data_IF_970024885331
#
_entry.id   IF_970024885331
#
_cell.length_a   1.000
_cell.length_b   1.000
_cell.length_c   1.000
_cell.angle_alpha   90.00
_cell.angle_beta   90.00
_cell.angle_gamma   90.00
#
_symmetry.space_group_name_H-M   'P 1'
#
loop_
_entity.id
_entity.type
_entity.pdbx_description
1 polymer ?
#
# COMPACT_ATOMS: atom_id res chain seq x y z
N UNK A 1 -38.91 -1.81 -64.38
CA UNK A 1 -38.32 -0.49 -63.40
C UNK A 1 -37.90 -1.38 -62.15
N UNK A 2 -36.80 -1.67 -61.84
CA UNK A 2 -36.51 -2.54 -60.48
C UNK A 2 -35.49 -1.63 -59.70
N UNK A 3 -35.85 -1.56 -58.56
CA UNK A 3 -34.56 -0.76 -57.97
C UNK A 3 -33.62 -1.56 -57.36
N UNK A 4 -32.31 -1.29 -57.66
CA UNK A 4 -31.30 -1.87 -56.80
C UNK A 4 -31.33 -1.56 -55.17
N UNK A 5 -31.12 -2.14 -54.70
CA UNK A 5 -30.62 -1.72 -52.99
C UNK A 5 -29.32 -2.23 -53.01
N UNK A 6 -29.27 -0.74 -52.36
CA UNK A 6 -27.78 -0.75 -51.93
C UNK A 6 -27.19 -1.03 -50.66
N UNK A 7 -26.44 -1.76 -50.49
CA UNK A 7 -26.06 -2.30 -49.20
C UNK A 7 -24.95 -1.37 -48.62
N UNK A 8 -25.17 -0.08 -47.62
CA UNK A 8 -24.06 0.50 -47.07
C UNK A 8 -23.46 -0.67 -45.87
N UNK A 9 -21.95 -0.94 -46.13
CA UNK A 9 -21.44 -1.31 -45.57
C UNK A 9 -20.54 -0.32 -44.57
N UNK A 10 -21.75 -0.24 -43.47
CA UNK A 10 -20.59 0.61 -42.19
C UNK A 10 -19.59 -0.40 -41.13
N UNK A 11 -18.02 0.38 -41.70
CA UNK A 11 -17.04 0.01 -41.36
C UNK A 11 -17.32 0.64 -39.86
N UNK A 12 -17.06 -0.28 -38.66
CA UNK A 12 -17.01 -0.08 -37.15
C UNK A 12 -15.55 -0.01 -37.01
N UNK A 13 -15.19 1.09 -36.73
CA UNK A 13 -13.74 1.50 -36.32
C UNK A 13 -13.72 0.90 -34.48
N UNK A 14 -13.34 0.48 -33.94
CA UNK A 14 -13.20 -0.10 -33.35
C UNK A 14 -12.02 0.92 -32.63
N UNK A 15 -12.07 1.89 -31.38
CA UNK A 15 -10.92 2.20 -30.64
C UNK A 15 -10.21 1.39 -29.77
N UNK A 16 -8.94 0.81 -30.00
CA UNK A 16 -8.31 0.12 -28.95
C UNK A 16 -7.63 1.39 -27.79
N UNK A 17 -8.66 1.46 -26.75
CA UNK A 17 -7.59 1.85 -25.65
C UNK A 17 -6.50 1.71 -25.32
N UNK A 18 -5.82 2.73 -25.79
CA UNK A 18 -3.87 2.28 -25.27
C UNK A 18 -4.13 2.30 -23.95
N UNK A 19 -3.84 1.70 -23.27
CA UNK A 19 -3.63 1.68 -21.81
C UNK A 19 -2.10 2.54 -21.58
N UNK A 20 -2.18 3.56 -21.01
CA UNK A 20 -1.01 4.36 -20.53
C UNK A 20 -0.56 3.83 -19.52
N UNK A 21 0.83 2.62 -19.28
CA UNK A 21 1.23 2.63 -18.05
C UNK A 21 1.68 3.94 -17.43
N UNK A 22 1.02 4.23 -16.43
CA UNK A 22 1.86 5.73 -15.60
C UNK A 22 2.40 5.26 -14.42
N UNK A 23 3.95 5.44 -15.36
CA UNK A 23 5.00 5.03 -14.49
C UNK A 23 4.81 6.47 -12.84
N UNK A 24 4.50 5.62 -12.24
CA UNK A 24 4.75 6.88 -11.27
C UNK A 24 5.99 6.80 -10.45
N UNK A 25 6.45 7.90 -10.80
CA UNK A 25 7.68 8.32 -10.38
C UNK A 25 7.96 7.87 -8.91
N UNK A 26 8.66 7.00 -8.76
CA UNK A 26 8.52 5.86 -7.15
C UNK A 26 10.21 6.94 -6.54
N UNK A 27 9.55 7.44 -5.63
CA UNK A 27 11.01 8.14 -4.51
C UNK A 27 12.45 7.91 -5.38
N UNK A 28 12.91 8.26 -5.72
CA UNK A 28 14.15 8.20 -6.19
C UNK A 28 15.37 8.49 -5.32
N UNK A 29 14.77 8.22 -3.88
CA UNK A 29 15.38 8.92 -2.93
C UNK A 29 16.03 7.09 -2.91
N UNK A 30 15.07 6.18 -2.44
CA UNK A 30 15.63 4.56 -2.34
C UNK A 30 16.32 4.00 -2.91
N UNK A 31 16.61 4.59 -4.66
CA UNK A 31 17.56 3.43 -5.44
C UNK A 31 18.81 4.63 -5.58
N UNK A 32 18.83 5.96 -4.45
CA UNK A 32 20.34 6.26 -5.00
C UNK A 32 21.37 5.43 -3.30
N UNK A 33 22.64 5.72 -4.23
CA UNK A 33 24.16 5.30 -2.80
C UNK A 33 23.68 5.98 -2.05
N UNK A 34 23.11 7.28 -1.70
CA UNK A 34 23.06 7.89 -0.49
C UNK A 34 21.98 7.14 0.71
N UNK A 35 20.56 6.85 -0.66
CA UNK A 35 19.41 6.15 -0.36
C UNK A 35 19.70 5.30 1.62
N UNK A 36 18.17 4.94 2.16
CA UNK A 36 18.16 4.44 2.77
C UNK A 36 17.97 3.07 2.86
N UNK A 37 17.99 2.43 1.28
CA UNK A 37 17.96 1.15 1.02
C UNK A 37 19.17 0.55 0.62
N UNK A 38 20.46 1.59 0.25
CA UNK A 38 21.86 1.28 0.08
C UNK A 38 22.32 1.53 1.61
N UNK A 39 22.10 2.19 2.65
CA UNK A 39 23.16 2.38 3.71
C UNK A 39 22.31 1.22 4.62
N UNK A 40 20.90 0.60 4.46
CA UNK A 40 20.60 -0.73 5.55
C UNK A 40 21.89 -2.11 4.52
N UNK A 41 21.65 -2.04 3.11
CA UNK A 41 22.16 -2.78 2.98
C UNK A 41 23.83 -2.75 3.35
N UNK A 42 24.32 -1.59 3.41
CA UNK A 42 26.18 -1.32 3.44
C UNK A 42 25.86 -1.47 5.41
N UNK A 43 24.65 -1.54 6.12
CA UNK A 43 24.87 -2.01 7.56
C UNK A 43 25.18 -3.39 7.63
N UNK A 44 24.01 -3.90 6.59
CA UNK A 44 24.04 -5.27 6.85
C UNK A 44 25.39 -6.03 6.76
N UNK A 45 26.39 -5.43 5.47
CA UNK A 45 27.61 -6.19 5.15
C UNK A 45 28.61 -5.60 6.21
N UNK A 46 28.50 -4.12 6.81
CA UNK A 46 29.79 -4.08 8.46
C UNK A 46 29.51 -4.52 9.19
N UNK A 47 28.11 -5.39 9.45
CA UNK A 47 27.88 -5.55 10.91
C UNK A 47 27.60 -7.31 10.84
N UNK A 48 27.85 -8.01 9.58
CA UNK A 48 27.48 -9.18 9.68
C UNK A 48 26.05 -9.49 9.67
N UNK A 49 25.21 -8.75 10.14
CA UNK A 49 23.88 -8.74 10.18
C UNK A 49 23.37 -8.49 8.74
N UNK A 50 22.25 -9.78 8.25
CA UNK A 50 21.33 -10.09 7.09
C UNK A 50 19.91 -9.14 7.61
N UNK A 51 19.71 -9.14 8.81
CA UNK A 51 18.40 -8.79 8.66
C UNK A 51 17.96 -6.79 8.62
N UNK A 52 19.20 -6.95 8.60
CA UNK A 52 19.51 -4.78 8.40
C UNK A 52 18.57 -5.02 6.78
N UNK A 53 19.31 -5.67 5.99
CA UNK A 53 18.49 -5.66 4.84
C UNK A 53 17.37 -6.14 4.89
N UNK A 54 16.96 -7.57 4.99
CA UNK A 54 15.92 -7.90 4.78
C UNK A 54 14.62 -7.05 4.84
N UNK A 55 14.48 -6.36 5.98
CA UNK A 55 13.69 -5.47 6.64
C UNK A 55 13.06 -4.36 5.27
N UNK A 56 13.72 -4.49 4.49
CA UNK A 56 13.61 -3.90 2.88
C UNK A 56 13.23 -4.47 2.26
N UNK A 57 12.70 -5.54 1.95
CA UNK A 57 11.81 -6.20 0.91
C UNK A 57 10.85 -7.05 1.52
N UNK A 58 10.37 -7.41 0.61
CA UNK A 58 8.89 -8.67 1.09
C UNK A 58 9.62 -10.00 1.58
N UNK A 59 8.97 -10.65 2.33
CA UNK A 59 9.08 -11.76 2.96
C UNK A 59 9.31 -13.13 1.98
N UNK A 60 8.81 -12.91 0.77
CA UNK A 60 8.94 -13.90 -0.41
C UNK A 60 10.33 -13.20 -1.20
N UNK A 61 10.97 -12.24 -1.12
CA UNK A 61 12.18 -12.19 -1.83
C UNK A 61 13.37 -12.15 -0.87
N UNK A 62 13.54 -12.49 0.37
CA UNK A 62 14.47 -13.21 1.29
C UNK A 62 15.39 -13.76 0.97
N UNK A 63 15.12 -15.05 0.16
CA UNK A 63 15.64 -15.87 -0.12
C UNK A 63 16.93 -15.53 -1.30
N UNK A 64 16.40 -14.56 -2.04
CA UNK A 64 17.64 -13.93 -3.26
C UNK A 64 18.25 -12.99 -2.39
N UNK A 65 18.13 -12.35 -1.54
CA UNK A 65 18.73 -11.29 -0.54
C UNK A 65 19.89 -12.32 0.36
N UNK A 66 19.24 -13.50 0.65
CA UNK A 66 20.28 -14.22 1.75
C UNK A 66 21.48 -15.04 0.77
N UNK A 67 21.04 -15.33 -0.49
CA UNK A 67 22.05 -15.58 -1.09
C UNK A 67 22.75 -15.02 -1.73
N UNK A 68 22.39 -13.79 -2.17
CA UNK A 68 23.51 -12.81 -2.50
C UNK A 68 24.14 -11.63 -1.43
N UNK A 69 24.03 -11.82 -0.39
CA UNK A 69 24.45 -11.59 1.28
C UNK A 69 25.73 -12.31 1.67
N UNK A 70 25.09 -13.69 1.25
CA UNK A 70 26.23 -14.88 1.61
C UNK A 70 27.71 -14.99 0.14
N UNK A 71 27.42 -14.78 -0.90
CA UNK A 71 28.21 -14.77 -1.75
C UNK A 71 29.27 -13.28 -1.90
N UNK A 72 29.14 -12.18 -0.57
CA UNK A 72 29.56 -11.32 -0.58
C UNK A 72 30.68 -12.09 0.80
N UNK A 73 29.98 -12.18 1.95
CA UNK A 73 30.93 -13.08 2.52
C UNK A 73 31.81 -14.60 2.40
N UNK A 74 31.49 -14.71 1.26
CA UNK A 74 31.98 -15.63 0.83
C UNK A 74 33.72 -14.95 -0.13
N UNK A 75 33.55 -13.80 -0.44
CA UNK A 75 33.95 -13.26 -1.67
C UNK A 75 35.42 -12.38 -0.81
N UNK A 76 36.91 -12.49 -1.64
CA UNK A 76 37.82 -12.54 -0.82
C UNK A 76 38.47 -10.83 -2.19
N UNK A 77 39.07 -9.73 -1.88
CA UNK A 77 39.92 -8.47 -2.62
C UNK A 77 38.90 -8.40 -3.39
N UNK A 78 39.39 -7.74 -4.57
CA UNK A 78 38.37 -7.25 -6.05
C UNK A 78 36.97 -8.20 -5.91
N UNK A 79 37.19 -9.82 -5.64
CA UNK A 79 35.68 -10.05 -5.92
C UNK A 79 34.86 -9.58 -5.29
N UNK A 80 35.35 -9.20 -4.01
CA UNK A 80 34.15 -8.52 -2.60
C UNK A 80 33.73 -7.29 -3.26
N UNK A 81 34.47 -6.71 -3.48
CA UNK A 81 34.21 -5.18 -4.17
C UNK A 81 33.11 -5.46 -5.78
N UNK A 82 32.82 -6.55 -5.98
CA UNK A 82 32.18 -6.72 -7.04
C UNK A 82 30.58 -7.13 -6.65
N UNK A 83 31.08 -8.43 -5.08
CA UNK A 83 29.58 -9.11 -4.77
C UNK A 83 29.09 -8.25 -3.89
N UNK A 84 29.81 -6.87 -3.19
CA UNK A 84 29.19 -6.08 -2.24
C UNK A 84 28.14 -5.41 -3.26
N UNK A 85 29.12 -4.64 -4.41
CA UNK A 85 27.45 -4.05 -5.68
C UNK A 85 27.00 -4.89 -6.01
N UNK A 86 27.06 -5.87 -6.65
CA UNK A 86 26.03 -7.03 -6.97
C UNK A 86 24.57 -7.30 -5.68
N UNK A 87 25.35 -7.01 -4.56
CA UNK A 87 24.23 -6.99 -3.48
C UNK A 87 23.50 -6.34 -3.20
N UNK A 88 23.68 -4.78 -3.28
CA UNK A 88 23.12 -3.74 -3.25
C UNK A 88 22.47 -3.91 -4.26
N UNK A 89 22.54 -3.67 -5.48
CA UNK A 89 21.65 -3.47 -7.02
C UNK A 89 20.54 -4.86 -6.14
N UNK A 90 20.81 -5.88 -6.10
CA UNK A 90 19.87 -6.77 -5.64
C UNK A 90 18.78 -6.22 -4.54
N UNK A 91 19.71 -5.63 -3.43
CA UNK A 91 18.57 -5.38 -2.75
C UNK A 91 17.38 -4.12 -3.01
N UNK A 92 17.85 -3.32 -4.01
CA UNK A 92 17.97 -2.08 -4.26
C UNK A 92 16.48 -2.40 -5.56
N UNK A 93 16.94 -3.32 -6.41
CA UNK A 93 16.34 -4.12 -7.45
C UNK A 93 14.78 -4.25 -6.84
N UNK A 94 14.97 -5.35 -5.82
CA UNK A 94 14.06 -6.24 -4.81
C UNK A 94 13.00 -5.20 -4.03
N UNK A 95 13.60 -4.11 -3.30
CA UNK A 95 12.90 -3.20 -2.42
C UNK A 95 11.79 -2.32 -4.08
N UNK A 96 12.53 -1.81 -5.48
CA UNK A 96 12.03 -0.92 -5.96
C UNK A 96 10.47 -1.79 -6.52
N UNK A 97 11.04 -2.88 -6.49
CA UNK A 97 9.94 -3.95 -7.11
C UNK A 97 8.71 -4.42 -5.98
N UNK A 98 8.85 -3.97 -4.71
CA UNK A 98 8.17 -3.95 -3.98
C UNK A 98 7.17 -3.37 -3.40
N UNK A 99 7.65 -2.11 -3.92
CA UNK A 99 6.95 -0.78 -4.89
C UNK A 99 6.06 -0.41 -5.85
N UNK A 100 6.15 -1.25 -6.76
CA UNK A 100 5.48 -1.16 -8.03
C UNK A 100 6.30 -0.22 -9.05
N UNK A 101 7.48 -0.17 -9.17
CA UNK A 101 8.66 0.44 -9.68
C UNK A 101 9.53 -0.31 -10.50
N UNK A 102 9.74 -0.07 -11.67
CA UNK A 102 11.37 -0.40 -12.19
C UNK A 102 12.62 -0.18 -11.62
N UNK A 103 13.57 -0.88 -11.87
CA UNK A 103 15.08 -0.91 -11.24
C UNK A 103 15.73 -0.61 -12.75
N UNK A 104 16.59 1.16 -13.03
CA UNK A 104 17.15 0.80 -13.97
C UNK A 104 18.58 1.49 -12.90
N UNK A 105 19.33 0.42 -12.03
CA UNK A 105 20.21 1.04 -11.56
C UNK A 105 20.41 1.78 -10.69
N UNK A 106 21.50 1.56 -9.73
CA UNK A 106 21.62 2.86 -8.27
C UNK A 106 21.87 4.34 -8.83
N UNK A 107 21.48 5.13 -8.33
CA UNK A 107 22.00 6.37 -8.60
C UNK A 107 22.99 6.92 -7.82
N UNK A 108 23.93 7.69 -8.88
CA UNK A 108 25.15 7.78 -7.73
C UNK A 108 24.96 9.22 -6.73
N UNK A 109 26.23 9.22 -5.75
CA UNK A 109 25.61 9.90 -4.45
C UNK A 109 25.18 11.17 -4.96
N UNK A 110 24.86 12.22 -4.04
CA UNK A 110 24.64 13.51 -4.79
C UNK A 110 23.57 13.80 -5.86
N UNK A 111 22.89 12.55 -6.16
CA UNK A 111 21.57 12.71 -7.50
C UNK A 111 20.81 13.68 -6.77
N UNK A 112 20.39 15.20 -6.74
CA UNK A 112 19.06 15.90 -6.54
C UNK A 112 17.68 14.93 -5.99
N UNK A 113 17.51 15.10 -4.63
CA UNK A 113 15.99 14.71 -4.25
C UNK A 113 15.13 15.72 -4.01
N UNK A 114 13.99 15.50 -4.25
CA UNK A 114 12.69 16.35 -4.08
C UNK A 114 12.82 16.73 -2.71
N UNK A 115 12.86 18.18 -2.38
CA UNK A 115 12.64 18.70 -0.90
C UNK A 115 12.00 18.61 -0.34
N UNK A 116 10.67 17.49 -0.06
CA UNK A 116 10.12 17.44 0.54
C UNK A 116 10.30 15.99 1.19
N UNK A 117 11.58 15.40 0.23
CA UNK A 117 11.69 14.12 0.73
C UNK A 117 12.94 13.96 1.58
N UNK A 118 14.07 14.93 1.38
CA UNK A 118 14.59 15.39 2.14
C UNK A 118 14.75 16.45 3.33
N UNK A 119 13.47 16.64 3.39
CA UNK A 119 12.52 17.56 4.72
C UNK A 119 12.52 16.11 5.70
N UNK A 120 11.50 15.14 4.63
CA UNK A 120 10.59 14.01 5.58
C UNK A 120 11.40 12.95 6.21
N UNK A 121 12.76 12.72 5.45
CA UNK A 121 14.12 12.17 6.48
C UNK A 121 14.95 12.97 7.62
N UNK A 122 15.17 14.21 7.35
CA UNK A 122 15.53 15.22 8.44
C UNK A 122 14.25 15.36 9.55
N UNK A 123 13.34 15.08 9.34
CA UNK A 123 12.39 15.28 10.17
C UNK A 123 12.36 14.27 11.22
N UNK A 124 12.58 12.85 10.86
CA UNK A 124 12.38 11.88 11.41
C UNK A 124 13.60 11.45 11.94
N UNK A 125 14.92 11.95 11.61
CA UNK A 125 16.00 11.84 11.94
C UNK A 125 16.29 12.82 13.21
N UNK A 126 15.26 14.17 13.36
CA UNK A 126 15.34 15.09 14.59
C UNK A 126 14.53 14.82 15.38
N UNK A 127 13.57 13.90 14.77
CA UNK A 127 11.85 14.26 15.99
C UNK A 127 11.19 15.16 15.44
N UNK A 128 10.94 16.12 14.16
CA UNK A 128 11.15 17.38 14.24
C UNK A 128 9.84 17.65 13.24
N UNK A 129 8.74 18.17 12.68
CA UNK A 129 8.20 18.20 11.41
C UNK A 129 8.34 19.64 10.82
N UNK A 130 9.40 20.56 11.75
CA UNK A 130 9.82 21.75 11.27
C UNK A 130 10.24 21.96 9.82
N UNK A 131 11.29 20.76 9.54
CA UNK A 131 11.60 20.76 7.76
C UNK A 131 10.86 20.70 7.19
N UNK A 132 9.59 20.58 7.25
CA UNK A 132 8.71 19.82 6.12
C UNK A 132 7.64 21.47 6.12
N UNK A 133 7.73 22.27 6.98
CA UNK A 133 6.81 23.54 6.86
C UNK A 133 6.42 24.03 5.40
N UNK A 134 6.37 24.06 4.84
CA UNK A 134 5.62 25.18 3.17
C UNK A 134 6.42 24.08 2.55
N UNK A 135 6.70 22.98 2.39
CA UNK A 135 7.10 21.78 2.06
C UNK A 135 5.83 20.39 1.27
N UNK A 136 4.50 20.92 2.23
CA UNK A 136 3.51 19.88 1.95
C UNK A 136 2.39 20.98 2.14
N UNK A 137 1.18 20.59 1.25
CA UNK A 137 -0.15 21.44 0.91
C UNK A 137 -0.81 21.43 2.08
N UNK A 138 -1.20 22.22 2.94
CA UNK A 138 -2.06 22.47 3.84
C UNK A 138 -3.37 21.25 4.34
N UNK A 139 -4.27 20.89 3.32
CA UNK A 139 -5.08 19.98 3.58
C UNK A 139 -4.54 18.16 3.37
N UNK A 140 -2.95 18.00 3.64
CA UNK A 140 -2.02 16.91 3.53
C UNK A 140 -1.96 16.94 4.91
N UNK A 141 -1.41 18.03 5.52
CA UNK A 141 -0.69 18.63 6.59
C UNK A 141 -0.99 17.67 7.70
N UNK A 142 -2.11 17.28 8.27
CA UNK A 142 -2.33 16.22 9.01
C UNK A 142 -1.98 14.80 8.51
N UNK A 143 -2.03 14.32 7.78
CA UNK A 143 -1.78 13.30 7.18
C UNK A 143 -0.07 13.00 7.52
N UNK A 144 0.72 13.72 6.94
CA UNK A 144 2.36 13.74 7.57
C UNK A 144 2.28 13.56 8.31
N UNK A 145 1.36 14.36 9.98
CA UNK A 145 1.34 14.24 11.54
C UNK A 145 1.71 13.12 12.11
N UNK A 146 0.52 12.57 10.66
CA UNK A 146 -0.04 10.70 11.88
C UNK A 146 0.69 9.72 11.28
N UNK A 147 1.32 9.54 10.03
CA UNK A 147 2.75 8.88 9.20
C UNK A 147 3.95 9.05 10.04
N UNK A 148 4.40 10.37 10.37
CA UNK A 148 5.33 10.55 10.98
C UNK A 148 5.69 10.37 12.30
N UNK A 149 4.25 10.05 13.29
CA UNK A 149 4.13 9.96 14.74
C UNK A 149 3.93 7.80 14.26
N UNK A 150 3.57 7.55 13.55
CA UNK A 150 3.74 5.84 13.32
C UNK A 150 5.13 5.65 12.90
N UNK A 151 5.65 6.12 11.98
CA UNK A 151 7.14 6.20 11.66
C UNK A 151 8.33 6.32 12.48
N UNK A 152 8.32 7.66 13.31
CA UNK A 152 8.61 7.42 14.78
C UNK A 152 8.60 6.35 15.68
N UNK A 153 7.16 6.00 16.34
CA UNK A 153 6.86 5.32 16.71
C UNK A 153 7.91 3.24 16.97
N UNK A 154 8.36 3.12 14.97
CA UNK A 154 9.13 2.03 15.11
C UNK A 154 9.87 2.22 14.75
N UNK A 155 10.70 3.83 15.32
CA UNK A 155 12.35 3.54 14.95
C UNK A 155 13.50 2.62 15.90
N UNK A 156 12.75 2.49 16.70
CA UNK A 156 13.50 1.52 17.54
C UNK A 156 13.27 -0.09 17.98
N UNK A 157 12.77 -0.29 16.46
CA UNK A 157 12.25 -2.14 16.24
C UNK A 157 13.17 -2.79 16.60
N UNK A 158 13.28 -3.93 16.90
CA UNK A 158 14.12 -5.27 16.91
C UNK A 158 14.13 -5.41 15.33
N UNK A 159 15.55 -5.78 15.25
CA UNK A 159 16.12 -5.95 14.30
C UNK A 159 16.19 -7.53 13.93
N UNK A 160 16.38 -8.11 15.19
CA UNK A 160 16.13 -9.62 15.28
C UNK A 160 14.70 -9.88 14.90
N UNK A 161 13.72 -9.22 15.34
CA UNK A 161 12.03 -9.73 14.43
C UNK A 161 11.71 -9.57 13.47
N UNK A 162 11.95 -9.98 12.17
CA UNK A 162 11.64 -9.71 10.83
C UNK A 162 10.27 -8.54 10.86
N UNK A 163 9.21 -9.40 11.07
CA UNK A 163 7.84 -8.67 10.54
C UNK A 163 8.30 -7.48 11.62
N UNK A 164 8.75 -7.28 12.73
CA UNK A 164 8.15 -6.02 13.30
C UNK A 164 9.49 -5.03 12.46
N UNK A 165 10.36 -5.37 11.79
CA UNK A 165 11.53 -4.20 11.29
C UNK A 165 10.86 -3.86 9.72
N UNK A 166 10.25 -4.88 9.06
CA UNK A 166 9.12 -4.73 7.82
C UNK A 166 8.21 -3.89 7.72
N UNK A 167 8.01 -3.45 9.41
CA UNK A 167 6.46 -3.40 9.38
C UNK A 167 7.15 -1.50 10.26
N UNK A 168 8.06 -1.33 10.50
CA UNK A 168 9.03 -0.16 10.76
C UNK A 168 9.60 0.96 9.61
N UNK A 169 10.22 -0.43 8.55
CA UNK A 169 10.13 -0.07 7.16
C UNK A 169 9.13 0.68 6.40
N UNK A 170 8.00 -0.14 6.33
CA UNK A 170 6.95 0.42 5.39
C UNK A 170 6.29 1.27 5.72
N UNK A 171 6.67 1.60 7.29
CA UNK A 171 6.08 3.34 7.73
C UNK A 171 6.79 4.07 7.63
N UNK A 172 8.16 4.03 7.34
CA UNK A 172 9.26 5.14 7.20
C UNK A 172 8.68 5.71 5.61
N UNK A 173 8.64 4.55 4.75
CA UNK A 173 8.28 4.59 3.04
C UNK A 173 6.91 5.08 2.74
N UNK A 174 5.75 4.93 4.05
CA UNK A 174 4.27 5.59 3.54
C UNK A 174 4.35 6.96 3.40
N UNK A 175 5.48 7.08 5.14
CA UNK A 175 5.34 8.49 5.49
C UNK A 175 6.53 9.60 4.40
N UNK A 176 7.21 9.15 4.01
CA UNK A 176 8.42 9.47 3.39
C UNK A 176 7.42 10.40 1.49
N UNK A 177 6.61 8.86 0.84
CA UNK A 177 6.08 9.26 0.13
C UNK A 177 4.91 9.87 -0.09
N UNK A 178 4.01 9.89 0.80
CA UNK A 178 2.82 10.51 1.23
C UNK A 178 3.89 12.01 1.66
N UNK A 179 4.30 12.34 2.64
CA UNK A 179 5.11 13.94 2.48
C UNK A 179 6.02 14.53 1.32
N UNK A 180 5.99 13.63 -0.02
CA UNK A 180 6.72 13.53 -1.14
C UNK A 180 5.57 13.80 -2.16
N UNK A 181 4.51 14.60 -1.71
CA UNK A 181 2.87 13.66 -2.90
C UNK A 181 3.25 12.81 -4.10
N UNK A 182 3.62 11.39 -3.72
CA UNK A 182 3.80 9.92 -4.24
C UNK A 182 2.10 9.41 -3.98
N UNK A 183 1.45 10.35 -2.88
CA UNK A 183 0.84 9.25 -1.68
C UNK A 183 -0.94 9.36 -2.63
N UNK A 184 -1.28 10.49 -3.67
CA UNK A 184 -2.47 10.46 -3.50
C UNK A 184 -3.45 10.58 -5.01
N UNK A 185 -3.22 9.35 -5.06
CA UNK A 185 -4.19 9.46 -6.51
C UNK A 185 -5.08 7.66 -5.89
N UNK A 186 -6.30 7.97 -4.89
CA UNK A 186 -7.12 7.64 -4.70
C UNK A 186 -7.60 7.22 -3.13
N UNK A 187 -7.95 7.91 -2.10
CA UNK A 187 -8.88 7.36 -1.18
C UNK A 187 -9.50 8.44 -1.60
N UNK A 188 -10.35 8.64 -2.59
CA UNK A 188 -11.99 9.32 -2.40
C UNK A 188 -12.69 8.65 -1.93
N UNK A 189 -13.40 8.75 -0.75
CA UNK A 189 -14.68 8.09 -0.17
C UNK A 189 -15.53 8.48 -1.86
N UNK A 190 -15.80 7.14 -2.53
CA UNK A 190 -16.57 7.29 -3.01
C UNK A 190 -17.50 6.95 -2.87
N UNK A 191 -18.36 7.84 -2.08
CA UNK A 191 -19.79 8.09 -2.09
C UNK A 191 -20.21 7.85 -3.54
N UNK A 192 -20.72 6.86 -3.59
CA UNK A 192 -21.30 6.26 -4.40
C UNK A 192 -22.98 6.59 -4.56
N UNK A 193 -23.54 7.51 -4.54
CA UNK A 193 -24.80 7.88 -4.77
C UNK A 193 -25.67 6.92 -5.93
N UNK A 194 -26.02 5.77 -5.26
CA UNK A 194 -27.08 5.06 -5.74
C UNK A 194 -27.80 5.87 -6.31
N UNK A 195 -28.31 6.76 -7.30
CA UNK A 195 -29.29 7.11 -7.93
C UNK A 195 -29.93 5.73 -8.64
N UNK A 196 -30.51 5.27 -8.47
CA UNK A 196 -31.35 3.95 -8.73
C UNK A 196 -32.13 5.15 -10.26
N UNK A 197 -31.71 5.34 -11.64
CA UNK A 197 -33.04 5.69 -12.31
C UNK A 197 -34.12 4.21 -12.66
N UNK A 198 -34.71 4.11 -11.51
CA UNK A 198 -36.08 3.65 -11.97
C UNK A 198 -37.06 3.61 -12.91
N UNK A 199 -36.84 3.01 -14.23
CA UNK A 199 -37.57 3.22 -15.48
C UNK A 199 -39.05 2.58 -14.68
N UNK A 200 -39.92 3.60 -14.99
CA UNK A 200 -41.10 2.86 -14.34
C UNK A 200 -42.19 4.20 -15.25
N UNK A 201 -42.38 2.98 -15.89
CA UNK A 201 -43.70 3.37 -17.24
C UNK A 201 -44.58 4.37 -16.71
N UNK A 202 -45.67 5.04 -16.96
CA UNK A 202 -46.49 5.99 -17.09
C UNK A 202 -48.39 5.23 -17.42
N UNK A 203 -49.07 4.84 -16.63
CA UNK A 203 -50.00 4.45 -16.18
C UNK A 203 -51.10 5.35 -15.84
N UNK A 204 -51.57 5.41 -16.59
CA UNK A 204 -52.78 6.63 -15.93
C UNK A 204 -53.80 6.37 -14.76
N UNK A 205 -53.90 6.82 -13.67
CA UNK A 205 -55.20 6.35 -12.27
C UNK A 205 -56.68 6.97 -12.91
N UNK A 206 -57.42 6.37 -13.28
CA UNK A 206 -58.84 5.92 -12.77
C UNK A 206 -58.92 6.29 -11.31
N UNK A 207 -59.73 6.97 -11.11
CA UNK A 207 -60.37 6.98 -9.58
C UNK A 207 -61.28 6.38 -9.01
N UNK A 208 -61.69 5.92 -7.51
CA UNK A 208 -63.09 6.09 -7.08
C UNK A 208 -63.32 4.91 -5.85
N UNK A 209 -63.29 5.18 -4.50
CA UNK A 209 -63.89 4.36 -3.93
C UNK A 209 -63.96 3.45 -3.24
N UNK A 210 -63.48 3.15 -1.87
CA UNK A 210 -64.09 3.47 -0.44
C UNK A 210 -64.78 1.73 0.19
N UNK A 211 -65.01 1.79 1.26
CA UNK A 211 -65.21 1.12 2.24
C UNK A 211 -64.59 -0.57 2.77
N UNK A 212 -64.57 -0.73 3.21
CA UNK A 212 -64.87 -0.83 5.12
C UNK A 212 -64.88 -2.14 6.28
N UNK A 213 -63.87 -1.57 7.63
CA UNK A 213 -64.05 -2.07 8.54
C UNK A 213 -63.21 -3.91 8.94
N UNK A 214 -62.45 -3.87 9.81
CA UNK A 214 -62.26 -4.47 11.30
C UNK A 214 -62.95 -5.97 11.03
N UNK A 215 -61.90 -6.58 11.64
CA UNK A 215 -61.77 -7.16 12.72
C UNK A 215 -62.16 -8.77 12.92
N UNK A 216 -60.91 -10.04 12.88
CA UNK A 216 -61.38 -10.87 14.22
C UNK A 216 -60.57 -12.33 14.37
N UNK A 217 -59.70 -11.91 15.50
CA UNK A 217 -59.29 -13.35 16.20
C UNK A 217 -59.03 -15.13 16.07
N UNK A 218 -58.31 -15.38 16.09
CA UNK A 218 -58.22 -16.93 16.84
C UNK A 218 -56.07 -17.23 17.23
N UNK A 219 -55.74 -17.44 17.71
CA UNK A 219 -55.77 -18.18 19.39
C UNK A 219 -55.01 -19.67 18.48
N UNK A 220 -53.46 -20.28 19.75
CA UNK A 220 -52.76 -21.22 20.02
C UNK A 220 -51.30 -20.98 19.66
N UNK A 221 -50.32 -20.90 20.60
CA UNK A 221 -50.13 -21.96 21.70
C UNK A 221 -49.37 -22.82 21.74
N UNK A 222 -47.89 -22.69 21.40
CA UNK A 222 -47.30 -23.71 22.27
C UNK A 222 -45.63 -23.32 22.18
N UNK A 223 -45.32 -23.12 23.94
CA UNK A 223 -44.65 -23.27 24.84
C UNK A 223 -44.18 -24.60 25.64
N UNK A 224 -43.83 -25.31 26.03
CA UNK A 224 -42.74 -25.29 26.83
C UNK A 224 -41.24 -26.17 26.43
N UNK A 225 -39.87 -26.11 26.99
CA UNK A 225 -39.48 -26.90 27.97
C UNK A 225 -38.25 -26.90 27.72
N UNK A 226 -37.72 -26.16 29.43
CA UNK A 226 -36.18 -26.46 29.55
C UNK A 226 -35.63 -27.15 29.92
N UNK A 227 -34.84 -27.68 30.22
CA UNK A 227 -34.15 -28.43 31.48
C UNK A 227 -32.84 -28.00 31.54
N UNK A 228 -32.49 -27.67 32.72
CA UNK A 228 -31.26 -27.12 33.21
C UNK A 228 -30.50 -28.58 33.41
N UNK A 229 -29.05 -28.08 33.36
CA UNK A 229 -28.09 -29.22 34.31
C UNK A 229 -26.91 -28.69 34.62
N UNK A 230 -27.21 -28.49 35.97
CA UNK A 230 -26.18 -28.39 37.03
C UNK A 230 -24.41 -29.14 37.02
N UNK A 231 -24.13 -28.01 37.05
CA UNK A 231 -22.18 -28.02 37.78
C UNK A 231 -21.67 -28.81 39.17
N UNK A 232 -21.06 -29.75 38.82
CA UNK A 232 -20.60 -30.02 39.86
C UNK A 232 -19.31 -29.16 40.46
N UNK A 233 -18.61 -28.31 41.48
CA UNK A 233 -17.64 -27.99 41.94
C UNK A 233 -17.21 -29.57 43.05
N UNK A 234 -15.70 -29.80 43.12
CA UNK A 234 -15.13 -30.16 43.91
C UNK A 234 -13.53 -30.04 43.90
N UNK A 235 -12.89 -29.72 45.01
CA UNK A 235 -11.50 -29.03 45.57
C UNK A 235 -10.60 -30.35 45.99
N UNK A 236 -9.32 -29.41 46.00
CA UNK A 236 -7.99 -30.11 46.66
C UNK A 236 -7.38 -31.38 46.02
N UNK A 237 -6.02 -30.78 46.41
CA UNK A 237 -5.11 -30.16 47.45
C UNK A 237 -3.89 -29.70 46.85
#
# INVERSE_FOLDING_TARGET
>A
MTPQRTLTRTIARGMRAAARLVVRPASAHCDTEDGPVVKAGRRALISGDVNHALAWVHAADEDEVRTAFAAVAAGLGPERVGADRRFLETLVRLHRAGEGAGFDGIKPSGTPQPPAVTAADRALETGSLVPLHGLVDADRWQGVVERFAAASALKDHDNGDLPAARAAVAAYVDYVHYAAGHGDAHHGDAHHGDAHHGDAHHGDAHHGDAHRRDAHHALGGNRPHQTLGTLPSQRAS
#
